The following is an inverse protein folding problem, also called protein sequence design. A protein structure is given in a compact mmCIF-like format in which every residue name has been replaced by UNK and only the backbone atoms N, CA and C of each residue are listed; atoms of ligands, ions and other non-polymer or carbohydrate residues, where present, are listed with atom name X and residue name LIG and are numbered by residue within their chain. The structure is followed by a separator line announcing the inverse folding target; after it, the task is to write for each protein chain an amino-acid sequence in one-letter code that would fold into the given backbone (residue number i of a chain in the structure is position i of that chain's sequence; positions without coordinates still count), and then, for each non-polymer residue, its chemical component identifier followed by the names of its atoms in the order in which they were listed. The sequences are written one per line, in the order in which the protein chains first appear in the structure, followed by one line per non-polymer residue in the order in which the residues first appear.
data_IF_724004892134
#
_entry.id   IF_724004892134
#
_cell.length_a   1.000
_cell.length_b   1.000
_cell.length_c   1.000
_cell.angle_alpha   90.00
_cell.angle_beta   90.00
_cell.angle_gamma   90.00
#
_symmetry.space_group_name_H-M   'P 1'
#
loop_
_entity.id
_entity.type
_entity.pdbx_description
1 polymer ?
#
# COMPACT_ATOMS: atom_id res chain seq x y z
N UNK A 1 -16.00 -27.51 18.77
CA UNK A 1 -16.30 -27.25 17.12
C UNK A 1 -17.58 -26.47 16.32
N UNK A 2 -19.07 -26.89 16.60
CA UNK A 2 -19.90 -26.05 16.44
C UNK A 2 -20.02 -24.75 17.08
N UNK A 3 -19.32 -24.32 18.04
CA UNK A 3 -19.50 -23.24 18.64
C UNK A 3 -18.86 -22.25 18.10
N UNK A 4 -17.38 -22.33 17.43
CA UNK A 4 -16.47 -21.66 17.28
C UNK A 4 -16.75 -21.06 15.69
N UNK A 5 -17.65 -22.17 14.58
CA UNK A 5 -18.15 -21.76 13.10
C UNK A 5 -19.54 -20.98 13.26
N UNK A 6 -20.05 -21.14 14.57
CA UNK A 6 -21.22 -20.08 14.69
C UNK A 6 -20.81 -19.01 14.98
N UNK A 7 -19.42 -19.09 15.78
CA UNK A 7 -19.07 -17.13 16.61
C UNK A 7 -18.53 -16.53 15.45
N UNK A 8 -17.29 -17.16 14.53
CA UNK A 8 -16.86 -16.64 13.35
C UNK A 8 -18.13 -16.55 11.99
N UNK A 9 -19.31 -16.95 12.08
CA UNK A 9 -20.36 -16.48 11.30
C UNK A 9 -21.00 -15.40 11.76
N UNK A 10 -21.12 -15.29 13.15
CA UNK A 10 -21.87 -14.43 13.76
C UNK A 10 -20.95 -13.03 13.73
N UNK A 11 -19.83 -12.63 13.92
CA UNK A 11 -18.88 -11.82 13.76
C UNK A 11 -18.52 -11.74 12.05
N UNK A 12 -18.63 -12.31 11.52
CA UNK A 12 -19.03 -11.83 9.77
C UNK A 12 -19.98 -11.43 9.63
N UNK A 13 -21.37 -11.89 9.82
CA UNK A 13 -22.53 -10.90 9.82
C UNK A 13 -22.34 -9.43 10.61
N UNK A 14 -21.57 -9.77 11.90
CA UNK A 14 -21.54 -7.75 12.33
C UNK A 14 -20.86 -7.22 11.72
N UNK A 15 -19.20 -7.68 10.71
CA UNK A 15 -18.77 -6.93 10.58
C UNK A 15 -18.96 -6.58 9.11
N UNK A 16 -19.76 -7.26 8.46
CA UNK A 16 -20.72 -7.01 7.05
C UNK A 16 -21.82 -6.47 6.91
N UNK A 17 -22.69 -6.01 8.32
CA UNK A 17 -23.67 -5.72 8.13
C UNK A 17 -23.93 -4.57 9.26
N UNK A 18 -23.31 -4.32 9.89
CA UNK A 18 -23.07 -3.65 11.42
C UNK A 18 -21.97 -1.91 11.41
N UNK A 19 -21.13 -2.55 9.93
CA UNK A 19 -20.53 -1.60 10.13
C UNK A 19 -20.53 -1.19 8.74
N UNK A 20 -19.98 0.47 8.78
CA UNK A 20 -20.20 1.06 7.28
C UNK A 20 -18.88 0.88 6.55
N UNK A 21 -19.07 -0.44 5.97
CA UNK A 21 -17.97 -0.57 5.06
C UNK A 21 -18.40 0.48 3.85
N UNK A 22 -17.26 0.94 3.14
CA UNK A 22 -17.64 1.58 1.95
C UNK A 22 -17.50 0.94 0.89
N UNK A 23 -18.46 1.11 -0.05
CA UNK A 23 -18.97 0.62 -1.52
C UNK A 23 -17.69 0.10 -2.24
N UNK A 24 -18.08 -0.76 -2.95
CA UNK A 24 -16.40 -1.26 -3.41
C UNK A 24 -15.63 -0.17 -4.29
N UNK A 25 -16.66 0.77 -4.97
CA UNK A 25 -16.36 1.75 -5.79
C UNK A 25 -15.48 2.98 -5.69
N UNK A 26 -15.87 3.40 -3.64
CA UNK A 26 -14.95 4.24 -3.29
C UNK A 26 -14.14 3.33 -2.67
N UNK A 27 -13.77 2.56 -2.29
CA UNK A 27 -12.17 1.60 -2.17
C UNK A 27 -11.90 1.65 -3.32
N UNK A 28 -12.06 1.51 -4.41
CA UNK A 28 -11.49 1.92 -5.91
C UNK A 28 -10.83 2.83 -6.17
N UNK A 29 -11.67 4.27 -6.07
CA UNK A 29 -11.01 5.27 -6.01
C UNK A 29 -10.44 5.89 -4.82
N UNK A 30 -10.09 5.55 -3.79
CA UNK A 30 -9.17 5.65 -2.73
C UNK A 30 -7.94 4.91 -3.06
N UNK A 31 -7.83 3.88 -3.59
CA UNK A 31 -6.63 3.06 -3.68
C UNK A 31 -6.09 3.51 -5.05
N UNK A 32 -7.19 4.01 -5.77
CA UNK A 32 -6.40 4.17 -7.59
C UNK A 32 -4.85 5.86 -7.00
N UNK A 33 -5.96 6.60 -6.11
CA UNK A 33 -4.74 7.83 -6.06
C UNK A 33 -3.84 7.15 -4.87
N UNK A 34 -3.75 6.35 -3.76
CA UNK A 34 -2.64 5.66 -3.11
C UNK A 34 -1.53 4.85 -4.42
N UNK A 35 -2.41 4.77 -4.91
CA UNK A 35 -1.26 3.53 -6.06
C UNK A 35 -0.33 4.48 -7.06
N UNK A 36 -1.03 5.95 -7.40
CA UNK A 36 -0.30 7.51 -8.08
C UNK A 36 0.26 7.82 -7.01
N UNK A 37 0.50 8.06 -5.59
CA UNK A 37 1.41 8.04 -5.00
C UNK A 37 2.57 7.41 -4.61
N UNK A 38 2.29 5.99 -4.61
CA UNK A 38 3.64 5.48 -4.35
C UNK A 38 3.95 4.98 -5.66
N UNK A 39 3.89 5.05 -7.46
CA UNK A 39 4.32 5.18 -8.07
C UNK A 39 5.05 6.35 -8.07
N UNK A 40 4.62 7.44 -7.24
CA UNK A 40 5.45 8.87 -7.58
C UNK A 40 6.95 8.59 -6.37
N UNK A 41 6.67 8.24 -5.38
CA UNK A 41 7.70 8.41 -4.37
C UNK A 41 8.41 6.86 -5.09
N UNK A 42 8.43 5.73 -5.69
CA UNK A 42 9.16 5.12 -6.52
C UNK A 42 10.07 5.47 -7.31
N UNK A 43 9.40 6.64 -8.22
CA UNK A 43 10.61 7.31 -8.97
C UNK A 43 11.26 8.12 -8.49
N UNK A 44 11.18 8.86 -7.23
CA UNK A 44 12.14 9.88 -6.72
C UNK A 44 12.96 8.93 -6.50
N UNK A 45 12.99 8.10 -5.53
CA UNK A 45 13.85 6.89 -4.59
C UNK A 45 14.72 6.72 -5.77
N UNK A 46 13.80 6.07 -7.46
CA UNK A 46 15.24 5.58 -8.02
C UNK A 46 16.23 6.93 -8.60
N UNK A 47 15.48 8.11 -8.70
CA UNK A 47 16.39 9.19 -9.34
C UNK A 47 17.12 9.44 -8.28
N UNK A 48 17.34 9.69 -6.85
CA UNK A 48 18.29 9.76 -5.79
C UNK A 48 19.52 8.03 -6.05
N UNK A 49 18.66 7.05 -5.67
CA UNK A 49 19.97 6.25 -6.21
C UNK A 49 20.85 6.12 -7.04
N UNK A 50 20.33 6.61 -8.38
CA UNK A 50 21.22 6.93 -9.49
C UNK A 50 22.04 7.82 -9.56
N UNK A 51 21.61 9.07 -8.80
CA UNK A 51 22.26 10.80 -8.67
C UNK A 51 23.47 10.20 -7.33
N UNK A 52 22.69 9.19 -6.25
CA UNK A 52 24.11 9.01 -5.68
C UNK A 52 25.62 7.74 -6.13
N UNK A 53 24.67 6.86 -6.97
CA UNK A 53 25.50 6.23 -7.84
C UNK A 53 26.51 6.81 -8.53
N UNK A 54 26.20 8.21 -9.41
CA UNK A 54 26.47 8.49 -9.93
C UNK A 54 28.20 9.77 -8.70
N UNK A 55 27.52 10.38 -8.39
CA UNK A 55 28.22 10.97 -7.20
C UNK A 55 29.68 9.97 -6.51
N UNK A 56 29.29 9.13 -6.01
CA UNK A 56 30.27 7.69 -5.26
C UNK A 56 31.06 7.65 -7.03
N UNK A 57 30.66 7.20 -7.71
CA UNK A 57 31.81 6.69 -9.09
C UNK A 57 32.59 7.98 -9.41
N UNK A 58 32.44 9.10 -9.06
CA UNK A 58 33.42 10.20 -9.61
C UNK A 58 33.79 10.54 -8.13
N UNK A 59 33.45 10.45 -7.31
CA UNK A 59 34.19 10.26 -6.19
C UNK A 59 35.41 9.33 -6.12
N UNK A 60 35.59 8.07 -6.00
CA UNK A 60 36.30 7.36 -6.17
C UNK A 60 36.73 6.63 -7.85
N UNK A 61 36.20 7.52 -8.77
CA UNK A 61 36.77 7.73 -9.95
C UNK A 61 38.11 8.67 -9.43
N UNK A 62 38.02 9.88 -9.33
CA UNK A 62 39.19 10.83 -8.81
C UNK A 62 39.73 10.71 -7.99
N UNK A 63 39.67 10.21 -6.59
CA UNK A 63 40.58 9.00 -6.19
C UNK A 63 41.31 8.02 -6.13
#
# INVERSE_FOLDING_TARGET
MKKIVAYLKDSYNELVHKVSWPSREELSGSTVIVMIASLIIALVVFGMDSLFEWILKLLYGIL
#
